data_IF_127659823728
#
_entry.id   IF_127659823728
#
_cell.length_a   1.000
_cell.length_b   1.000
_cell.length_c   1.000
_cell.angle_alpha   90.00
_cell.angle_beta   90.00
_cell.angle_gamma   90.00
#
_symmetry.space_group_name_H-M   'P 1'
#
loop_
_entity.id
_entity.type
_entity.pdbx_description
1 polymer ?
#
# COMPACT_ATOMS: atom_id res chain seq x y z
N UNK A 1 5.51 1.37 9.07
CA UNK A 1 5.14 0.38 8.67
C UNK A 1 5.34 -0.45 7.32
N UNK A 2 5.31 -0.09 6.04
CA UNK A 2 5.50 -0.16 4.47
C UNK A 2 6.83 0.13 3.96
N UNK A 3 7.31 0.72 4.97
CA UNK A 3 8.93 1.22 3.95
C UNK A 3 9.47 0.48 3.61
N UNK A 4 9.61 -0.07 2.28
CA UNK A 4 10.67 -1.58 1.61
C UNK A 4 9.82 -2.35 1.78
N UNK A 5 8.87 -2.40 1.78
CA UNK A 5 8.19 -4.03 1.49
C UNK A 5 7.11 -4.36 0.54
N UNK A 6 7.05 -3.41 -0.79
CA UNK A 6 6.43 -2.93 -2.12
C UNK A 6 8.05 -3.90 -2.88
N UNK A 7 8.62 -4.97 -2.49
CA UNK A 7 9.44 -5.92 -3.44
C UNK A 7 9.30 -7.35 -3.90
N UNK A 8 7.71 -6.76 -4.82
CA UNK A 8 7.30 -7.95 -5.27
C UNK A 8 7.20 -9.05 -5.81
N UNK A 9 8.72 -8.49 -7.06
CA UNK A 9 9.47 -9.33 -7.67
C UNK A 9 10.63 -8.23 -8.22
N UNK A 10 12.15 -8.63 -8.74
CA UNK A 10 13.01 -7.99 -8.94
C UNK A 10 12.76 -7.53 -10.36
N UNK A 11 11.54 -7.92 -11.22
CA UNK A 11 11.77 -8.04 -12.39
C UNK A 11 10.15 -7.37 -13.15
N UNK A 12 9.51 -7.03 -12.08
CA UNK A 12 8.27 -5.80 -12.32
C UNK A 12 8.62 -4.52 -11.71
N UNK A 13 8.15 -3.51 -12.81
CA UNK A 13 8.15 -2.22 -11.98
C UNK A 13 7.76 -2.27 -10.97
N UNK A 14 8.19 -1.61 -9.51
CA UNK A 14 7.80 -0.91 -8.70
C UNK A 14 6.77 -0.28 -8.48
N UNK A 15 5.44 -0.22 -7.92
CA UNK A 15 3.97 0.38 -7.86
C UNK A 15 4.71 2.02 -7.63
N UNK A 16 3.89 2.62 -8.44
CA UNK A 16 4.49 3.95 -8.43
C UNK A 16 3.62 4.86 -6.54
N UNK A 17 2.78 4.40 -6.69
CA UNK A 17 1.97 4.47 -5.23
C UNK A 17 2.81 3.63 -4.14
N UNK A 18 3.98 3.91 -3.52
CA UNK A 18 4.58 3.32 -2.88
C UNK A 18 5.20 3.93 -1.57
N UNK A 19 6.09 3.83 -0.80
CA UNK A 19 6.08 4.42 0.80
C UNK A 19 7.86 4.29 0.82
N UNK A 20 8.62 4.39 -0.28
CA UNK A 20 9.98 4.47 0.05
C UNK A 20 10.92 5.13 0.37
N UNK A 21 10.14 6.56 -0.13
CA UNK A 21 10.54 7.77 -0.31
C UNK A 21 9.36 8.69 1.20
N UNK A 22 9.63 9.42 1.86
CA UNK A 22 8.86 10.71 2.71
C UNK A 22 8.20 11.22 1.78
N UNK A 23 8.34 11.65 0.23
CA UNK A 23 7.65 12.85 -0.69
C UNK A 23 6.68 11.68 -1.37
N UNK A 24 7.28 10.41 -1.77
CA UNK A 24 6.07 8.99 -2.62
C UNK A 24 4.85 8.65 -1.72
N UNK A 25 5.42 8.58 -0.45
CA UNK A 25 4.56 8.51 0.63
C UNK A 25 3.16 9.17 0.98
N UNK A 26 3.58 10.77 0.85
CA UNK A 26 2.84 12.03 0.77
C UNK A 26 1.84 11.78 -0.25
N UNK A 27 2.18 11.81 -0.90
CA UNK A 27 1.59 11.24 -2.35
C UNK A 27 0.87 10.57 -2.37
N UNK A 28 1.12 9.35 -1.65
CA UNK A 28 0.29 7.66 -2.12
C UNK A 28 -0.83 7.89 -0.87
N UNK A 29 -0.62 9.11 0.44
CA UNK A 29 -1.75 9.04 1.41
C UNK A 29 -2.46 9.98 0.90
N UNK A 30 -2.21 11.06 0.55
CA UNK A 30 -3.07 11.96 -0.66
C UNK A 30 -3.71 11.24 -2.20
N UNK A 31 -3.23 10.54 -2.31
CA UNK A 31 -4.15 10.18 -3.69
C UNK A 31 -4.95 8.81 -2.76
N UNK A 32 -4.80 8.29 -1.70
CA UNK A 32 -5.76 7.55 -0.94
C UNK A 32 -7.16 8.30 -0.18
N UNK A 33 -6.36 9.29 0.28
CA UNK A 33 -7.34 10.66 1.07
C UNK A 33 -8.35 10.85 -0.41
N UNK A 34 -8.23 11.35 -1.79
CA UNK A 34 -8.95 11.59 -2.73
C UNK A 34 -10.05 10.25 -2.88
N UNK A 35 -9.65 9.20 -3.03
CA UNK A 35 -10.14 7.84 -3.11
C UNK A 35 -9.66 7.31 -4.74
N UNK A 36 -8.68 7.68 -5.05
CA UNK A 36 -8.15 7.79 -6.23
C UNK A 36 -7.80 6.61 -6.02
N UNK A 37 -7.81 4.94 -6.99
CA UNK A 37 -7.06 3.91 -7.06
C UNK A 37 -6.85 3.61 -5.47
N UNK A 38 -7.17 3.77 -4.46
CA UNK A 38 -7.08 3.44 -2.88
C UNK A 38 -7.01 1.84 -2.51
N UNK A 39 -8.35 1.13 -3.36
CA UNK A 39 -8.15 -0.47 -3.73
C UNK A 39 -6.89 -0.96 -4.03
N UNK A 40 -6.39 -0.50 -5.39
CA UNK A 40 -4.92 -0.56 -6.12
C UNK A 40 -3.96 -0.53 -4.58
N UNK A 41 -3.58 0.31 -4.30
CA UNK A 41 -2.82 0.56 -2.91
C UNK A 41 -2.77 -0.47 -1.85
N UNK A 42 -4.09 -0.52 -1.50
CA UNK A 42 -4.47 -1.60 -0.62
C UNK A 42 -3.88 -3.09 -1.04
N UNK A 43 -4.26 -3.75 -1.98
CA UNK A 43 -3.88 -4.60 -2.69
C UNK A 43 -2.54 -5.25 -2.30
N UNK A 44 -1.80 -3.84 -3.05
CA UNK A 44 -0.08 -3.76 -3.07
C UNK A 44 0.05 -4.47 -2.15
N UNK A 45 -0.47 -3.41 -0.56
CA UNK A 45 0.35 -3.64 1.13
C UNK A 45 -0.41 -5.21 1.36
N UNK A 46 -1.38 -5.57 1.02
CA UNK A 46 -1.59 -7.05 1.54
C UNK A 46 -0.60 -8.14 0.86
N UNK A 47 -0.93 -7.89 -0.57
CA UNK A 47 0.51 -8.80 -1.05
C UNK A 47 2.09 -8.82 -0.63
N UNK A 48 2.57 -7.42 0.30
CA UNK A 48 3.59 -6.98 0.67
C UNK A 48 3.80 -7.49 2.00
N UNK A 49 2.72 -8.37 2.73
CA UNK A 49 2.53 -8.96 3.88
C UNK A 49 2.65 -10.31 3.65
N UNK A 50 2.27 -10.72 2.72
CA UNK A 50 2.59 -12.65 2.31
C UNK A 50 1.48 -12.19 1.69
N UNK A 51 0.28 -11.50 1.40
CA UNK A 51 -0.55 -11.83 0.03
C UNK A 51 -2.15 -12.45 1.19
N UNK A 52 -3.14 -12.67 0.92
CA UNK A 52 -4.18 -12.77 1.29
C UNK A 52 -4.85 -14.09 2.22
N UNK A 53 -3.55 -15.04 2.31
CA UNK A 53 -4.18 -16.33 2.73
C UNK A 53 -3.15 -16.06 4.20
N UNK A 54 -2.34 -14.69 4.18
CA UNK A 54 -1.78 -14.57 5.48
C UNK A 54 -2.14 -13.29 6.41
N UNK A 55 -1.60 -12.71 7.69
CA UNK A 55 -1.59 -11.92 8.26
C UNK A 55 -1.77 -10.51 7.30
N UNK A 56 -1.21 -10.94 6.38
CA UNK A 56 -1.28 -9.67 5.37
C UNK A 56 -2.89 -8.74 5.27
N UNK A 57 -3.89 -9.63 5.66
CA UNK A 57 -5.41 -9.14 5.77
C UNK A 57 -5.77 -8.09 6.97
N UNK A 58 -4.61 -8.38 7.89
CA UNK A 58 -4.83 -7.33 8.59
C UNK A 58 -4.84 -6.05 8.39
N UNK A 59 -3.31 -5.54 7.60
CA UNK A 59 -3.04 -4.37 7.14
C UNK A 59 -4.25 -3.80 5.97
N UNK A 60 -5.44 -4.42 5.20
CA UNK A 60 -6.16 -3.55 5.02
C UNK A 60 -6.92 -3.00 5.71
N UNK A 61 -7.27 -3.35 7.08
CA UNK A 61 -7.96 -2.52 8.58
C UNK A 61 -7.35 -1.21 8.26
N UNK A 62 -5.79 -1.28 8.16
CA UNK A 62 -5.28 0.41 8.60
C UNK A 62 -6.33 0.80 7.50
N UNK A 63 -5.88 0.44 5.86
CA UNK A 63 -6.35 1.60 4.90
C UNK A 63 -7.70 1.66 5.11
N UNK A 64 -8.59 1.25 5.71
CA UNK A 64 -10.10 1.23 5.61
C UNK A 64 -10.13 2.51 6.79
N UNK A 65 -9.38 2.44 7.81
CA UNK A 65 -9.35 3.59 8.70
C UNK A 65 -9.28 4.50 8.51
N UNK A 66 -8.24 4.71 7.41
CA UNK A 66 -7.25 5.76 7.10
C UNK A 66 -8.04 6.32 6.11
N UNK A 67 -9.42 6.07 5.19
CA UNK A 67 -9.94 6.17 4.51
C UNK A 67 -11.37 6.87 5.13
N UNK A 68 -11.71 6.35 6.08
CA UNK A 68 -13.18 6.80 6.95
C UNK A 68 -12.50 8.10 7.61
N UNK A 69 -11.47 8.12 8.30
CA UNK A 69 -11.35 8.96 9.68
C UNK A 69 -10.28 9.82 9.04
#
# INVERSE_FOLDING_TARGET
VFGGKFNFNPQQPKPRANFDTFIQALLTVFQILTGEDWNTVMYNGIESFGGVGTLGVIVSIYYIVLFIC
#
